data_IF_239514470536
#
_entry.id   IF_239514470536
#
_cell.length_a   1.000
_cell.length_b   1.000
_cell.length_c   1.000
_cell.angle_alpha   90.00
_cell.angle_beta   90.00
_cell.angle_gamma   90.00
#
_symmetry.space_group_name_H-M   'P 1'
#
loop_
_entity.id
_entity.type
_entity.pdbx_description
1 polymer ?
#
# COMPACT_ATOMS: atom_id res chain seq x y z
N UNK A 1 23.27 -14.99 -13.73
CA UNK A 1 21.87 -15.03 -14.44
C UNK A 1 21.61 -13.74 -13.47
N UNK A 2 20.11 -13.13 -13.92
CA UNK A 2 19.60 -11.91 -13.49
C UNK A 2 19.47 -11.74 -11.80
N UNK A 3 20.52 -10.80 -11.69
CA UNK A 3 19.99 -10.37 -10.45
C UNK A 3 19.49 -9.32 -10.35
N UNK A 4 18.11 -9.30 -10.25
CA UNK A 4 16.99 -8.96 -10.00
C UNK A 4 16.55 -8.75 -8.21
N UNK A 5 16.13 -7.51 -8.05
CA UNK A 5 15.80 -8.06 -6.54
C UNK A 5 14.16 -7.44 -6.76
N UNK A 6 13.77 -8.63 -6.10
CA UNK A 6 12.41 -8.69 -5.92
C UNK A 6 11.22 -7.68 -5.77
N UNK A 7 10.60 -7.10 -6.38
CA UNK A 7 9.55 -5.88 -6.44
C UNK A 7 9.01 -6.08 -4.66
N UNK A 8 9.20 -4.67 -4.25
CA UNK A 8 8.46 -4.83 -2.88
C UNK A 8 7.27 -3.50 -2.72
N UNK A 9 6.86 -4.20 -2.39
CA UNK A 9 5.13 -3.28 -2.22
C UNK A 9 4.88 -3.17 -0.83
N UNK A 10 4.16 -1.81 -0.25
CA UNK A 10 3.37 -1.59 1.13
C UNK A 10 2.41 -1.36 1.03
N UNK A 11 1.08 -2.42 2.00
CA UNK A 11 -0.12 -1.94 1.69
C UNK A 11 -0.52 -1.46 3.23
N UNK A 12 -1.09 0.02 3.00
CA UNK A 12 -1.11 0.81 4.30
C UNK A 12 -3.32 0.41 4.30
N UNK A 13 -3.61 -0.32 5.28
CA UNK A 13 -4.98 -0.62 5.09
C UNK A 13 -5.91 0.09 6.35
N UNK A 14 -6.99 0.74 6.26
CA UNK A 14 -7.94 1.00 6.84
C UNK A 14 -8.99 0.11 8.21
N UNK A 15 -8.55 -0.44 8.84
CA UNK A 15 -8.86 -1.76 9.30
C UNK A 15 -10.57 -1.77 10.07
N UNK A 16 -11.15 -0.09 9.89
CA UNK A 16 -12.67 0.03 10.14
C UNK A 16 -13.13 -0.24 8.74
N UNK A 17 -12.61 -0.19 7.47
CA UNK A 17 -13.54 -0.11 6.24
C UNK A 17 -12.87 -1.40 5.73
N UNK A 18 -12.07 -2.19 6.27
CA UNK A 18 -11.20 -3.56 5.98
C UNK A 18 -11.49 -4.43 7.20
N UNK A 19 -12.81 -4.36 7.73
CA UNK A 19 -12.58 -5.28 9.09
C UNK A 19 -11.74 -6.85 9.03
N UNK A 20 -12.11 -7.47 8.09
CA UNK A 20 -11.87 -8.72 7.70
C UNK A 20 -10.22 -8.95 6.69
N UNK A 21 -9.92 -7.77 6.51
CA UNK A 21 -8.64 -7.89 6.00
C UNK A 21 -8.77 -8.35 3.82
N UNK A 22 -10.21 -8.60 3.55
CA UNK A 22 -10.81 -9.26 2.62
C UNK A 22 -9.74 -8.52 1.19
N UNK A 23 -10.32 -7.53 0.81
CA UNK A 23 -9.07 -6.51 0.08
C UNK A 23 -8.18 -6.50 0.55
N UNK A 24 -7.37 -5.95 1.41
CA UNK A 24 -6.16 -6.02 1.82
C UNK A 24 -5.35 -7.40 1.25
N UNK A 25 -5.75 -9.01 1.72
CA UNK A 25 -5.37 -10.05 1.57
C UNK A 25 -5.59 -10.87 0.08
N UNK A 26 -6.44 -10.32 -0.52
CA UNK A 26 -6.75 -9.99 -1.98
C UNK A 26 -5.47 -9.62 -2.78
N UNK A 27 -5.33 -7.94 -2.63
CA UNK A 27 -4.05 -7.85 -3.39
C UNK A 27 -2.53 -8.08 -2.85
N UNK A 28 -2.43 -8.75 -1.53
CA UNK A 28 -1.31 -9.19 -1.22
C UNK A 28 -1.06 -10.56 -2.16
N UNK A 29 -1.80 -11.45 -2.39
CA UNK A 29 -2.47 -12.75 -2.60
C UNK A 29 -1.53 -12.16 -4.23
N UNK A 30 -2.28 -11.24 -5.16
CA UNK A 30 -2.01 -11.15 -6.41
C UNK A 30 -0.93 -10.43 -6.73
N UNK A 31 0.09 -9.79 -5.91
CA UNK A 31 1.40 -8.93 -5.92
C UNK A 31 2.43 -10.61 -5.79
N UNK A 32 2.52 -11.09 -4.27
CA UNK A 32 2.85 -12.15 -3.80
C UNK A 32 3.32 -13.48 -4.94
N UNK A 33 1.60 -13.83 -5.36
CA UNK A 33 1.73 -14.54 -6.86
C UNK A 33 2.62 -14.13 -8.15
N UNK A 34 2.66 -13.19 -8.05
CA UNK A 34 3.71 -12.66 -8.69
C UNK A 34 5.10 -11.96 -8.58
N UNK A 35 5.80 -12.83 -7.50
CA UNK A 35 7.15 -12.57 -6.76
C UNK A 35 7.48 -11.69 -6.06
N UNK A 36 5.93 -10.61 -5.78
CA UNK A 36 6.42 -9.40 -5.05
C UNK A 36 6.44 -9.61 -3.72
N UNK A 37 7.45 -9.15 -2.62
CA UNK A 37 7.01 -8.73 -1.17
C UNK A 37 6.18 -8.07 -0.62
N UNK A 38 5.38 -8.52 -0.14
CA UNK A 38 4.48 -7.53 0.50
C UNK A 38 4.25 -7.52 2.15
N UNK A 39 4.46 -6.02 2.53
CA UNK A 39 4.07 -5.55 4.03
C UNK A 39 2.89 -4.99 4.29
N UNK A 40 2.24 -5.35 5.30
CA UNK A 40 0.66 -4.71 5.60
C UNK A 40 0.65 -4.32 7.19
N UNK A 41 0.43 -2.60 6.82
CA UNK A 41 0.41 -1.99 7.88
C UNK A 41 -0.91 -1.32 8.38
N UNK A 42 -1.40 -1.52 9.39
CA UNK A 42 -2.81 -0.79 9.70
C UNK A 42 -2.46 0.69 10.15
N UNK A 43 -3.74 1.47 9.70
CA UNK A 43 -3.54 3.18 9.51
C UNK A 43 -3.43 3.76 10.83
N UNK A 44 -3.83 2.87 11.99
CA UNK A 44 -3.52 3.03 12.89
C UNK A 44 -1.91 2.80 14.15
N UNK A 45 -1.54 2.17 13.20
CA UNK A 45 -0.08 1.04 13.90
C UNK A 45 1.14 2.61 13.62
N UNK A 46 1.68 2.94 14.44
CA UNK A 46 3.23 3.68 14.30
C UNK A 46 3.85 3.80 13.19
N UNK A 47 4.20 4.89 12.44
CA UNK A 47 5.14 4.94 11.21
C UNK A 47 6.39 4.74 11.52
N UNK A 48 6.60 4.50 12.79
CA UNK A 48 8.11 3.48 12.47
C UNK A 48 7.72 1.75 12.15
N UNK A 49 6.64 1.63 12.11
CA UNK A 49 7.07 0.13 11.76
C UNK A 49 7.07 -0.03 10.30
N UNK A 50 6.76 1.16 9.71
CA UNK A 50 6.65 1.03 8.04
C UNK A 50 8.42 1.08 8.01
N UNK A 51 8.84 0.83 8.68
CA UNK A 51 10.26 0.92 7.91
C UNK A 51 11.20 1.28 7.21
N UNK A 52 10.39 2.98 6.79
CA UNK A 52 10.35 4.16 5.65
C UNK A 52 11.83 5.03 6.22
N UNK A 53 12.03 4.85 7.98
CA UNK A 53 12.65 5.60 8.38
C UNK A 53 14.04 5.06 8.07
N UNK A 54 14.58 3.84 7.75
CA UNK A 54 15.83 3.01 6.95
C UNK A 54 16.19 3.37 5.82
N UNK A 55 17.34 3.84 5.37
CA UNK A 55 17.87 3.93 3.99
C UNK A 55 18.25 2.21 3.51
N UNK A 56 16.95 1.30 3.61
CA UNK A 56 17.19 0.41 3.25
C UNK A 56 17.30 -0.43 1.67
N UNK A 57 18.71 0.17 0.92
CA UNK A 57 18.59 -0.65 -0.21
C UNK A 57 18.09 -0.45 -1.10
N UNK A 58 16.87 0.03 -1.27
CA UNK A 58 15.84 -0.11 -2.48
C UNK A 58 14.42 0.27 -2.06
N UNK A 59 13.89 1.35 -2.03
CA UNK A 59 12.69 1.93 -1.95
C UNK A 59 11.35 1.27 -2.44
N UNK A 60 10.23 1.03 -1.63
CA UNK A 60 9.45 -0.16 -1.97
C UNK A 60 8.90 0.68 -3.82
N UNK A 61 8.71 -0.28 -4.54
CA UNK A 61 8.36 0.04 -5.38
C UNK A 61 6.93 0.64 -5.71
N UNK A 62 5.87 0.47 -4.57
CA UNK A 62 4.85 1.20 -4.07
C UNK A 62 4.27 0.81 -3.17
N UNK A 63 3.28 2.33 -2.12
CA UNK A 63 3.09 2.10 -1.33
C UNK A 63 1.09 2.11 -1.83
N UNK A 64 0.39 1.25 -1.56
CA UNK A 64 -1.22 0.86 -1.74
C UNK A 64 -2.25 1.38 -0.09
N UNK A 65 -2.78 2.95 -0.72
CA UNK A 65 -3.22 2.71 0.48
C UNK A 65 -4.47 2.35 0.08
N UNK A 66 -5.20 1.40 1.59
CA UNK A 66 -6.43 1.23 1.32
C UNK A 66 -7.46 2.24 2.13
N UNK A 67 -8.45 2.74 1.66
CA UNK A 67 -8.97 3.71 2.48
C UNK A 67 -9.92 4.83 1.79
N UNK A 68 -10.20 6.15 2.43
CA UNK A 68 -10.12 7.40 1.99
C UNK A 68 -9.48 8.66 2.07
N UNK A 69 -9.60 9.42 1.62
CA UNK A 69 -8.73 10.75 2.15
C UNK A 69 -7.70 10.78 2.89
N UNK A 70 -8.56 11.02 4.19
CA UNK A 70 -7.89 10.65 5.50
C UNK A 70 -6.97 9.64 6.18
N UNK A 71 -7.01 8.54 5.13
CA UNK A 71 -5.69 7.93 5.21
C UNK A 71 -4.74 8.09 3.71
N UNK A 72 -5.58 8.20 2.99
CA UNK A 72 -4.05 9.06 1.73
C UNK A 72 -3.11 9.89 2.44
N UNK A 73 -3.99 10.90 3.02
CA UNK A 73 -3.14 12.37 3.68
C UNK A 73 -2.44 11.51 5.08
N UNK A 74 -2.65 10.64 5.05
CA UNK A 74 -2.01 9.63 6.29
C UNK A 74 -0.40 9.72 5.81
N UNK A 75 -0.91 8.03 4.67
CA UNK A 75 0.51 7.64 4.15
C UNK A 75 1.15 9.13 3.41
N UNK A 76 0.84 9.77 2.22
CA UNK A 76 1.60 11.20 2.11
C UNK A 76 2.26 11.98 3.39
N UNK A 77 2.12 12.06 3.99
CA UNK A 77 2.38 12.71 5.33
C UNK A 77 3.90 11.52 6.23
N UNK A 78 3.44 10.28 5.90
CA UNK A 78 4.41 9.31 6.62
C UNK A 78 5.64 9.07 5.27
N UNK A 79 4.91 9.00 4.25
CA UNK A 79 5.88 9.09 2.90
C UNK A 79 6.37 10.09 2.13
N UNK A 80 6.69 11.03 2.85
CA UNK A 80 6.72 12.88 2.31
C UNK A 80 8.15 12.73 2.08
N UNK A 81 8.84 11.78 2.98
CA UNK A 81 10.90 12.26 2.65
C UNK A 81 10.90 10.67 2.03
N UNK A 82 10.36 9.89 1.49
CA UNK A 82 10.74 8.42 1.12
C UNK A 82 9.92 8.84 -0.75
N UNK A 83 10.61 8.31 -1.50
CA UNK A 83 10.17 8.48 -3.10
C UNK A 83 9.34 7.44 -3.72
N UNK A 84 8.78 6.98 -2.51
CA UNK A 84 7.79 5.68 -2.90
C UNK A 84 6.28 6.49 -3.03
N UNK A 85 6.03 5.94 -4.63
CA UNK A 85 5.29 6.07 -5.18
C UNK A 85 3.59 5.49 -4.52
N UNK A 86 2.72 6.91 -4.41
CA UNK A 86 1.42 6.22 -3.30
C UNK A 86 0.42 5.89 -4.57
N UNK A 87 -0.78 4.40 -4.85
CA UNK A 87 -1.79 4.00 -5.29
C UNK A 87 -2.87 4.08 -3.83
N UNK A 88 -3.81 4.99 -4.39
CA UNK A 88 -4.84 4.98 -3.50
C UNK A 88 -6.16 4.28 -4.13
N UNK A 89 -6.51 3.44 -3.26
CA UNK A 89 -7.29 2.51 -3.25
C UNK A 89 -9.18 2.72 -2.61
N UNK A 90 -10.04 2.93 -3.21
CA UNK A 90 -11.30 3.54 -2.59
C UNK A 90 -11.93 2.33 -2.13
N UNK A 91 -12.16 1.91 -0.28
CA UNK A 91 -12.81 0.93 -0.24
C UNK A 91 -14.66 1.10 -0.02
N UNK A 92 -15.30 2.01 -0.85
CA UNK A 92 -16.67 2.32 -0.83
C UNK A 92 -16.95 3.16 -0.40
N UNK A 93 -16.24 4.41 0.21
CA UNK A 93 -16.91 5.44 0.46
C UNK A 93 -16.30 6.56 -0.77
N UNK A 94 -17.38 7.21 -1.71
CA UNK A 94 -16.56 8.73 -2.45
C UNK A 94 -15.97 9.14 -1.85
N UNK A 95 -14.33 9.24 -2.54
CA UNK A 95 -13.20 10.05 -1.86
C UNK A 95 -12.61 11.23 -3.21
N UNK A 96 -11.90 11.99 -2.94
CA UNK A 96 -11.48 12.92 -4.00
C UNK A 96 -9.67 12.45 -4.58
N UNK A 97 -9.47 11.71 -3.41
CA UNK A 97 -8.23 11.06 -3.97
C UNK A 97 -7.50 9.92 -3.73
N UNK A 98 -8.48 9.06 -3.59
CA UNK A 98 -8.40 7.56 -3.35
C UNK A 98 -8.75 7.32 -5.24
N UNK A 99 -8.12 6.91 -6.48
CA UNK A 99 -8.07 6.73 -7.75
C UNK A 99 -8.47 5.47 -8.41
N UNK A 100 -8.51 4.07 -7.80
CA UNK A 100 -8.76 3.11 -8.38
C UNK A 100 -10.06 2.22 -7.30
N UNK A 101 -10.99 1.63 -7.80
CA UNK A 101 -11.91 0.89 -7.11
C UNK A 101 -11.20 -0.35 -6.78
N UNK A 102 -11.71 -1.62 -6.23
CA UNK A 102 -11.59 -2.05 -6.00
C UNK A 102 -11.51 -3.29 -7.08
N UNK A 103 -12.83 -3.51 -7.91
CA UNK A 103 -12.91 -3.87 -9.06
C UNK A 103 -12.13 -3.57 -10.14
N UNK A 104 -11.43 -2.24 -10.26
CA UNK A 104 -10.24 -2.29 -11.41
C UNK A 104 -9.03 -2.77 -10.72
N UNK A 105 -8.80 -2.94 -9.91
CA UNK A 105 -7.14 -2.85 -9.04
C UNK A 105 -6.57 -3.72 -9.95
N UNK A 106 -6.69 -4.74 -10.49
CA UNK A 106 -5.70 -5.82 -10.80
C UNK A 106 -5.01 -5.39 -11.90
N UNK A 107 -5.78 -4.15 -13.39
CA UNK A 107 -5.39 -3.51 -13.97
C UNK A 107 -4.52 -2.28 -13.71
N UNK A 108 -4.13 -2.29 -12.39
CA UNK A 108 -3.62 -0.92 -12.06
C UNK A 108 -2.04 -1.30 -11.58
N UNK A 109 -1.99 -2.61 -11.35
CA UNK A 109 -0.91 -3.38 -10.54
C UNK A 109 0.44 -4.18 -11.09
#
# INVERSE_FOLDING_TARGET
>A
MDTGTGKSYIIMTNRPKDPSLAVTERIRAFLEERGARVSVFADNEDASRLGLAADTGGAASCMIVLGGDGTMLRAAKETAFSRIPLLGVNLGTMGYLAEVEVASLEEAL
#
